data_IF_450630082743
#
_entry.id   IF_450630082743
#
_cell.length_a   1.000
_cell.length_b   1.000
_cell.length_c   1.000
_cell.angle_alpha   90.00
_cell.angle_beta   90.00
_cell.angle_gamma   90.00
#
_symmetry.space_group_name_H-M   'P 1'
#
loop_
_entity.id
_entity.type
_entity.pdbx_description
1 polymer ?
#
# COMPACT_ATOMS: atom_id res chain seq x y z
N UNK A 1 -15.66 41.57 -18.96
CA UNK A 1 -15.34 41.95 -17.74
C UNK A 1 -13.93 40.65 -17.57
N UNK A 2 -12.70 40.36 -17.21
CA UNK A 2 -12.02 39.65 -16.78
C UNK A 2 -12.26 39.16 -15.49
N UNK A 3 -12.32 37.78 -14.96
CA UNK A 3 -12.58 37.30 -13.81
C UNK A 3 -11.69 37.23 -13.04
N UNK A 4 -10.93 38.01 -12.07
CA UNK A 4 -10.05 37.93 -11.42
C UNK A 4 -9.85 36.52 -10.52
N UNK A 5 -8.61 35.76 -11.13
CA UNK A 5 -8.45 34.31 -10.58
C UNK A 5 -7.88 34.86 -9.06
N UNK A 6 -8.83 34.74 -7.91
CA UNK A 6 -8.09 34.24 -6.31
C UNK A 6 -7.11 33.59 -6.51
N UNK A 7 -6.11 33.65 -6.25
CA UNK A 7 -4.41 32.60 -5.65
C UNK A 7 -4.89 32.15 -4.62
N UNK A 8 -5.40 31.08 -4.50
CA UNK A 8 -6.02 29.76 -3.25
C UNK A 8 -4.28 29.89 -2.29
N UNK A 9 -3.10 30.35 -2.88
CA UNK A 9 -1.59 30.35 -2.34
C UNK A 9 -1.42 31.50 -0.90
N UNK A 10 -2.56 32.78 -1.10
CA UNK A 10 -2.17 33.53 -0.40
C UNK A 10 -1.98 33.82 0.92
N UNK A 11 -0.95 33.76 1.45
CA UNK A 11 -0.75 33.67 2.87
C UNK A 11 -0.14 32.06 3.50
N UNK A 12 -0.08 31.16 2.48
CA UNK A 12 0.21 30.22 2.98
C UNK A 12 1.71 30.39 4.07
N UNK A 13 1.58 29.39 4.82
CA UNK A 13 2.44 29.31 6.20
C UNK A 13 3.23 28.05 5.78
N UNK A 14 4.56 27.82 5.41
CA UNK A 14 5.12 26.23 5.27
C UNK A 14 5.97 26.37 6.38
N UNK A 15 5.84 24.76 6.31
CA UNK A 15 6.84 23.91 7.15
C UNK A 15 8.25 24.28 6.57
N UNK A 16 9.33 23.89 7.19
CA UNK A 16 10.56 23.98 7.00
C UNK A 16 10.96 23.17 6.00
N UNK A 17 10.18 21.69 5.63
CA UNK A 17 10.42 21.04 4.65
C UNK A 17 10.04 21.73 3.36
N UNK A 18 8.77 22.42 3.23
CA UNK A 18 8.19 22.74 2.44
C UNK A 18 8.87 24.04 1.92
N UNK A 19 9.46 24.67 2.79
CA UNK A 19 9.95 26.06 2.16
C UNK A 19 11.38 25.46 1.15
N UNK A 20 12.16 24.42 2.28
CA UNK A 20 13.34 23.74 1.51
C UNK A 20 13.00 23.76 -0.35
N UNK A 21 12.14 23.05 0.25
CA UNK A 21 11.58 22.71 -1.67
C UNK A 21 10.97 23.40 -2.72
N UNK A 22 10.75 24.68 -1.95
CA UNK A 22 10.14 26.04 -2.68
C UNK A 22 11.44 26.57 -2.77
N UNK A 23 12.10 26.79 -2.28
CA UNK A 23 13.47 27.26 -2.64
C UNK A 23 14.62 26.60 -3.52
N UNK A 24 14.53 25.41 -2.96
CA UNK A 24 15.36 24.64 -4.42
C UNK A 24 14.68 24.31 -5.46
N UNK A 25 13.37 24.32 -5.76
CA UNK A 25 12.51 24.81 -7.01
C UNK A 25 12.90 26.20 -7.64
N UNK A 26 13.08 27.47 -6.74
CA UNK A 26 13.52 28.47 -7.16
C UNK A 26 14.92 28.70 -8.11
N UNK A 27 15.79 27.81 -7.14
CA UNK A 27 17.19 27.59 -7.56
C UNK A 27 17.28 26.85 -8.99
N UNK A 28 16.33 25.88 -9.42
CA UNK A 28 16.74 25.45 -10.35
C UNK A 28 17.40 23.96 -10.31
N UNK A 29 17.57 23.94 -9.04
CA UNK A 29 18.32 22.35 -8.57
C UNK A 29 17.62 21.06 -9.65
N UNK A 30 16.69 21.12 -9.39
CA UNK A 30 16.21 19.96 -10.56
C UNK A 30 16.46 19.78 -11.71
N UNK A 31 17.31 18.87 -11.77
CA UNK A 31 17.22 18.62 -13.71
C UNK A 31 16.16 17.31 -13.95
N UNK A 32 15.42 17.38 -14.96
CA UNK A 32 15.19 16.35 -15.61
C UNK A 32 15.61 15.08 -15.75
N UNK A 33 15.30 13.75 -15.46
CA UNK A 33 16.25 12.48 -15.64
C UNK A 33 16.54 12.50 -17.51
N UNK A 34 17.66 12.13 -17.62
CA UNK A 34 17.71 11.78 -19.22
C UNK A 34 16.65 10.80 -19.77
N UNK A 35 16.37 9.44 -18.81
CA UNK A 35 15.60 8.70 -19.49
C UNK A 35 14.06 8.87 -18.69
N UNK A 36 13.75 10.11 -18.41
CA UNK A 36 12.37 10.18 -17.96
C UNK A 36 11.58 9.49 -18.45
N UNK A 37 11.36 8.96 -19.39
CA UNK A 37 9.85 8.34 -20.14
C UNK A 37 10.12 6.91 -19.83
N UNK A 38 11.51 6.79 -19.71
CA UNK A 38 11.71 5.12 -19.34
C UNK A 38 11.54 5.01 -17.81
N UNK A 39 11.75 5.71 -16.70
CA UNK A 39 12.27 5.55 -15.42
C UNK A 39 10.57 5.75 -14.85
N UNK A 40 9.62 6.87 -15.36
CA UNK A 40 8.67 7.09 -15.26
C UNK A 40 7.38 6.02 -15.80
N UNK A 41 7.75 5.23 -16.54
CA UNK A 41 7.10 4.16 -17.29
C UNK A 41 7.42 2.41 -16.37
N UNK A 42 8.87 2.33 -15.68
CA UNK A 42 8.88 1.59 -14.47
C UNK A 42 8.48 1.95 -13.28
N UNK A 43 8.12 3.32 -12.60
CA UNK A 43 7.62 3.69 -11.39
C UNK A 43 5.76 3.30 -11.66
N UNK A 44 5.61 3.49 -12.86
CA UNK A 44 4.05 3.78 -13.04
C UNK A 44 3.79 2.21 -12.73
N UNK A 45 4.41 1.10 -13.33
CA UNK A 45 4.12 0.02 -13.72
C UNK A 45 4.64 -0.62 -12.17
N UNK A 46 5.33 -0.02 -11.48
CA UNK A 46 5.95 -0.12 -10.30
C UNK A 46 4.72 -0.47 -8.99
N UNK A 47 3.88 1.06 -9.19
CA UNK A 47 3.16 1.48 -8.57
C UNK A 47 1.60 0.78 -8.95
N UNK A 48 1.84 0.37 -9.97
CA UNK A 48 0.25 -0.54 -10.05
C UNK A 48 0.05 -2.06 -9.64
N UNK A 49 1.43 -2.39 -9.86
CA UNK A 49 1.90 -4.04 -9.46
C UNK A 49 1.65 -4.19 -7.31
N UNK A 50 2.08 -2.81 -7.43
CA UNK A 50 2.10 -3.07 -5.53
C UNK A 50 0.33 -2.78 -5.03
N UNK A 51 -0.09 -1.95 -5.81
CA UNK A 51 -1.65 -1.70 -5.63
C UNK A 51 -2.22 -3.15 -5.76
N UNK A 52 -1.74 -3.88 -7.00
CA UNK A 52 -2.73 -5.39 -7.28
C UNK A 52 -2.11 -6.29 -6.63
N UNK A 53 -1.24 -6.20 -5.82
CA UNK A 53 -0.95 -7.32 -5.14
C UNK A 53 -1.37 -6.83 -4.05
N UNK A 54 -1.70 -5.58 -3.24
CA UNK A 54 -2.16 -5.49 -2.10
C UNK A 54 -3.65 -5.35 -2.16
N UNK A 55 -4.67 -5.63 -3.19
CA UNK A 55 -5.96 -5.89 -3.58
C UNK A 55 -6.02 -6.89 -2.61
N UNK A 56 -7.10 -7.15 -1.87
CA UNK A 56 -7.82 -8.00 -1.22
C UNK A 56 -9.05 -8.82 -2.12
N UNK A 57 -8.38 -10.15 -2.70
CA UNK A 57 -9.74 -10.60 -3.63
C UNK A 57 -9.98 -11.59 -2.61
N UNK A 58 -11.51 -11.72 -2.58
CA UNK A 58 -12.45 -12.87 -1.79
C UNK A 58 -12.56 -14.59 -2.41
N UNK A 59 -11.99 -15.43 -1.81
CA UNK A 59 -12.02 -16.48 -2.40
C UNK A 59 -12.86 -17.42 -1.64
N UNK A 60 -13.44 -18.69 -2.25
CA UNK A 60 -14.85 -19.10 -1.64
C UNK A 60 -14.07 -20.80 -0.93
N UNK A 61 -14.05 -20.86 0.52
CA UNK A 61 -13.52 -22.24 0.46
C UNK A 61 -14.56 -22.64 1.43
N UNK A 62 -15.24 -24.56 0.94
CA UNK A 62 -15.72 -25.39 1.82
C UNK A 62 -14.58 -26.22 2.93
N UNK A 63 -14.85 -25.84 4.00
CA UNK A 63 -14.34 -26.23 5.17
C UNK A 63 -15.10 -27.28 5.99
N UNK A 64 -14.70 -28.43 6.54
CA UNK A 64 -15.42 -28.87 7.55
C UNK A 64 -15.68 -28.29 8.36
N UNK A 65 -17.02 -28.75 9.50
CA UNK A 65 -17.60 -28.09 10.50
C UNK A 65 -16.76 -27.92 11.74
N UNK A 66 -16.26 -29.79 12.17
CA UNK A 66 -15.09 -29.88 13.24
C UNK A 66 -13.86 -28.69 13.00
N UNK A 67 -13.45 -28.44 11.94
CA UNK A 67 -12.11 -27.55 11.84
C UNK A 67 -12.29 -26.49 11.87
N UNK A 68 -13.43 -25.89 11.03
CA UNK A 68 -13.81 -24.70 11.38
C UNK A 68 -14.01 -24.34 13.07
N UNK A 69 -15.00 -25.30 13.86
CA UNK A 69 -14.73 -25.00 15.03
C UNK A 69 -13.51 -24.91 15.70
N UNK A 70 -12.64 -25.53 15.56
CA UNK A 70 -11.39 -25.56 16.00
C UNK A 70 -10.51 -24.46 15.75
N UNK A 71 -10.95 -24.03 14.82
CA UNK A 71 -10.29 -22.63 14.21
C UNK A 71 -10.67 -21.41 14.99
N UNK A 72 -11.75 -21.58 15.21
CA UNK A 72 -12.53 -20.54 15.64
C UNK A 72 -11.95 -20.48 17.55
N UNK A 73 -11.75 -21.66 18.35
CA UNK A 73 -11.66 -21.70 19.50
C UNK A 73 -10.00 -21.61 19.64
N UNK A 74 -9.18 -21.74 18.18
CA UNK A 74 -8.06 -21.43 18.62
C UNK A 74 -7.78 -19.78 18.25
N UNK A 75 -8.72 -19.10 17.55
CA UNK A 75 -8.58 -17.82 17.04
C UNK A 75 -9.13 -16.81 18.50
N UNK A 76 -9.96 -17.79 19.22
CA UNK A 76 -10.32 -16.48 20.76
C UNK A 76 -9.44 -17.05 21.48
N UNK A 77 -8.58 -17.83 21.38
CA UNK A 77 -7.24 -17.85 22.36
C UNK A 77 -6.57 -16.91 22.38
N UNK A 78 -6.22 -16.34 21.45
CA UNK A 78 -5.44 -15.43 20.77
C UNK A 78 -6.18 -13.99 20.24
N UNK A 79 -7.08 -14.06 21.11
CA UNK A 79 -7.77 -12.58 21.05
C UNK A 79 -7.81 -12.16 18.99
N UNK A 80 -8.03 -12.66 18.16
CA UNK A 80 -7.99 -12.47 16.84
C UNK A 80 -9.17 -13.09 16.38
N UNK A 81 -9.42 -12.43 15.10
CA UNK A 81 -10.50 -13.11 14.36
C UNK A 81 -10.30 -14.08 13.45
N UNK A 82 -10.76 -15.32 13.45
CA UNK A 82 -10.96 -16.17 12.53
C UNK A 82 -10.20 -16.23 11.46
N UNK A 83 -10.89 -15.27 10.61
CA UNK A 83 -10.24 -14.94 9.37
C UNK A 83 -9.32 -14.02 9.30
N UNK A 84 -8.91 -13.61 10.01
CA UNK A 84 -7.45 -13.00 10.24
C UNK A 84 -6.74 -14.12 10.35
N UNK A 85 -6.71 -15.21 11.67
CA UNK A 85 -5.80 -16.17 11.61
C UNK A 85 -5.74 -17.04 10.40
N UNK A 86 -6.55 -17.65 9.39
CA UNK A 86 -6.92 -17.99 7.69
C UNK A 86 -5.91 -17.16 7.19
N UNK A 87 -5.76 -15.84 7.23
CA UNK A 87 -5.07 -14.88 6.24
C UNK A 87 -3.23 -15.35 6.86
N UNK A 88 -3.79 -15.60 8.26
CA UNK A 88 -1.75 -15.52 8.38
C UNK A 88 -1.05 -16.99 8.16
N UNK A 89 -2.05 -17.94 8.64
CA UNK A 89 -1.68 -19.52 7.90
C UNK A 89 -1.40 -19.24 6.07
N UNK A 90 -2.10 -18.63 5.46
CA UNK A 90 -2.15 -18.41 4.30
C UNK A 90 -0.70 -17.61 3.71
N UNK A 91 -0.24 -16.86 4.56
CA UNK A 91 0.84 -15.72 4.47
C UNK A 91 2.10 -16.44 4.63
N UNK A 92 2.24 -17.02 5.69
CA UNK A 92 3.56 -18.17 6.66
C UNK A 92 3.11 -19.32 5.68
N UNK A 93 2.24 -20.11 4.86
CA UNK A 93 2.36 -21.00 3.87
C UNK A 93 3.41 -20.63 2.98
N UNK A 94 2.72 -19.42 2.39
CA UNK A 94 2.99 -18.98 0.61
C UNK A 94 4.73 -18.41 1.17
N UNK A 95 5.16 -18.05 2.56
CA UNK A 95 6.32 -17.57 2.67
C UNK A 95 7.21 -18.46 3.31
N UNK A 96 6.76 -19.63 2.80
CA UNK A 96 7.73 -21.18 3.24
C UNK A 96 7.83 -21.34 4.79
N UNK A 97 7.61 -20.54 5.56
CA UNK A 97 7.90 -20.76 6.92
C UNK A 97 6.95 -21.80 7.67
N UNK A 98 6.07 -22.16 6.81
CA UNK A 98 5.25 -23.36 7.29
C UNK A 98 5.40 -24.43 6.35
N UNK A 99 5.76 -25.67 7.03
CA UNK A 99 5.78 -27.15 5.70
C UNK A 99 4.31 -27.73 5.87
N UNK A 100 3.78 -27.62 4.69
CA UNK A 100 3.14 -28.79 4.04
C UNK A 100 3.80 -30.23 4.22
N UNK A 101 3.49 -31.35 4.25
CA UNK A 101 3.82 -33.11 4.30
C UNK A 101 2.86 -32.98 3.20
N UNK A 102 3.18 -33.09 2.12
CA UNK A 102 1.44 -34.02 1.08
C UNK A 102 1.86 -35.52 1.37
#
# INVERSE_FOLDING_TARGET
MKSKKSDPFKNLVLDDYEQEIEDALERGEFVSDPNFKENKKIFEEAAKNYIELQESKSITLRVKKKDLMKLKAKAARNNIPYQTLIGLLINHYAEGKTKLTL
#
